data_IF_427125553861
#
_entry.id   IF_427125553861
#
_cell.length_a   1.000
_cell.length_b   1.000
_cell.length_c   1.000
_cell.angle_alpha   90.00
_cell.angle_beta   90.00
_cell.angle_gamma   90.00
#
_symmetry.space_group_name_H-M   'P 1'
#
loop_
_entity.id
_entity.type
_entity.pdbx_description
1 polymer ?
#
# COMPACT_ATOMS: atom_id res chain seq x y z
N UNK A 1 -11.41 23.26 -16.78
CA UNK A 1 -12.69 23.06 -17.43
C UNK A 1 -12.72 21.35 -17.31
N UNK A 2 -11.25 21.49 -19.11
CA UNK A 2 -11.82 20.14 -19.16
C UNK A 2 -10.70 18.98 -18.88
N UNK A 3 -11.43 18.46 -17.78
CA UNK A 3 -10.83 17.02 -17.16
C UNK A 3 -11.30 16.13 -16.70
N UNK A 4 -11.17 14.43 -16.63
CA UNK A 4 -12.03 13.96 -15.93
C UNK A 4 -12.00 13.51 -14.50
N UNK A 5 -13.04 13.67 -14.00
CA UNK A 5 -13.05 13.26 -12.47
C UNK A 5 -13.84 12.53 -11.93
N UNK A 6 -13.21 11.54 -11.33
CA UNK A 6 -13.97 9.87 -10.93
C UNK A 6 -13.68 9.27 -9.72
N UNK A 7 -13.87 8.53 -9.22
CA UNK A 7 -13.58 7.77 -7.97
C UNK A 7 -13.18 6.32 -8.15
N UNK A 8 -11.74 6.00 -7.68
CA UNK A 8 -11.63 4.15 -7.81
C UNK A 8 -11.65 3.97 -6.03
N UNK A 9 -12.10 2.33 -6.02
CA UNK A 9 -12.60 1.77 -4.76
C UNK A 9 -12.14 0.48 -4.61
N UNK A 10 -11.25 0.16 -3.85
CA UNK A 10 -10.80 -1.34 -3.49
C UNK A 10 -10.11 -0.67 -2.03
N UNK A 11 -10.86 -0.89 -1.05
CA UNK A 11 -10.83 -0.63 0.40
C UNK A 11 -9.27 0.92 0.43
N UNK A 12 -8.52 0.38 0.94
CA UNK A 12 -6.94 0.86 1.50
C UNK A 12 -6.31 0.99 -0.23
N UNK A 13 -6.88 0.33 -1.17
CA UNK A 13 -5.69 0.00 -2.42
C UNK A 13 -5.84 0.79 -3.19
N UNK A 14 -7.02 1.69 -3.28
CA UNK A 14 -7.54 2.09 -4.58
C UNK A 14 -6.87 3.40 -5.51
N UNK A 15 -5.44 4.11 -4.35
CA UNK A 15 -4.64 5.14 -4.68
C UNK A 15 -3.45 4.44 -5.50
N UNK A 16 -3.19 3.18 -5.55
CA UNK A 16 -2.25 2.78 -6.44
C UNK A 16 -2.73 2.31 -7.80
N UNK A 17 -3.69 1.82 -8.30
CA UNK A 17 -4.13 1.88 -9.56
C UNK A 17 -4.29 2.84 -10.16
N UNK A 18 -4.72 4.65 -9.15
CA UNK A 18 -5.28 5.62 -9.64
C UNK A 18 -3.34 5.93 -9.93
N UNK A 19 -2.74 5.73 -9.50
CA UNK A 19 -1.05 6.35 -9.74
C UNK A 19 -0.73 5.61 -10.95
N UNK A 20 -0.70 3.99 -11.55
CA UNK A 20 -0.40 3.87 -12.15
C UNK A 20 -0.79 3.95 -13.46
N UNK A 21 -2.48 4.11 -13.32
CA UNK A 21 -2.97 5.02 -15.14
C UNK A 21 -3.01 5.68 -14.87
N UNK A 22 -2.46 6.58 -14.19
CA UNK A 22 -2.17 8.18 -14.18
C UNK A 22 -0.76 8.05 -14.89
N UNK A 23 -0.20 7.45 -14.68
CA UNK A 23 1.20 7.25 -15.44
C UNK A 23 0.58 6.72 -16.99
N UNK A 24 0.33 5.56 -17.09
CA UNK A 24 -0.17 5.27 -18.24
C UNK A 24 -0.54 5.97 -18.67
N UNK A 25 -1.96 6.74 -18.44
CA UNK A 25 -2.27 7.96 -19.01
C UNK A 25 -1.45 9.26 -19.99
N UNK A 26 -0.36 9.39 -18.75
CA UNK A 26 0.56 10.75 -19.19
C UNK A 26 1.52 10.27 -20.43
N UNK A 27 1.74 8.85 -20.97
CA UNK A 27 2.71 8.28 -21.93
C UNK A 27 2.58 9.20 -23.01
N UNK A 28 1.69 9.23 -23.56
CA UNK A 28 1.37 9.94 -24.45
C UNK A 28 1.00 11.68 -24.72
N UNK A 29 1.23 12.41 -23.68
CA UNK A 29 0.48 13.47 -22.77
C UNK A 29 1.84 14.42 -21.97
N UNK A 30 3.09 14.73 -22.74
CA UNK A 30 4.08 15.58 -22.49
C UNK A 30 3.91 16.54 -21.47
N UNK A 31 3.01 17.31 -21.24
CA UNK A 31 2.51 18.46 -21.24
C UNK A 31 1.14 18.57 -19.95
N UNK A 32 0.57 17.20 -20.03
CA UNK A 32 -0.64 17.12 -18.94
C UNK A 32 0.10 16.65 -17.85
N UNK A 33 -0.76 16.61 -16.58
CA UNK A 33 -0.49 16.21 -14.88
C UNK A 33 -1.85 15.46 -14.78
N UNK A 34 -1.75 14.42 -13.94
CA UNK A 34 -2.72 14.06 -13.04
C UNK A 34 -2.88 14.07 -11.76
N UNK A 35 -4.20 14.62 -11.01
CA UNK A 35 -3.94 14.85 -9.45
C UNK A 35 -4.54 13.49 -9.21
N UNK A 36 -4.04 12.85 -8.40
CA UNK A 36 -4.28 11.48 -7.42
C UNK A 36 -4.64 12.11 -6.04
N UNK A 37 -5.67 12.22 -5.25
CA UNK A 37 -5.98 12.06 -4.13
C UNK A 37 -6.46 11.15 -3.20
N UNK A 38 -5.78 10.65 -2.60
CA UNK A 38 -6.21 9.12 -1.27
C UNK A 38 -6.49 10.27 -0.04
N UNK A 39 -7.93 10.11 0.18
CA UNK A 39 -8.54 10.38 1.47
C UNK A 39 -9.19 9.75 2.05
N UNK A 40 -9.10 9.27 3.36
CA UNK A 40 -10.00 8.08 4.31
C UNK A 40 -10.17 9.61 5.45
N UNK A 41 -11.34 8.17 6.63
CA UNK A 41 -11.50 8.35 7.72
C UNK A 41 -11.70 6.69 7.99
N UNK A 42 -10.61 5.89 8.44
CA UNK A 42 -10.95 4.44 9.28
C UNK A 42 -11.89 4.82 10.66
N UNK A 43 -13.16 4.34 10.90
CA UNK A 43 -13.74 5.28 11.90
C UNK A 43 -14.69 3.10 11.97
N UNK A 44 -13.95 2.48 13.60
CA UNK A 44 -14.32 1.48 13.58
C UNK A 44 -15.73 1.23 14.99
N UNK A 45 -15.62 2.84 15.65
CA UNK A 45 -16.85 2.77 16.34
C UNK A 45 -16.08 2.80 17.65
N UNK A 46 -16.55 3.47 19.32
CA UNK A 46 -16.39 3.49 20.43
C UNK A 46 -16.05 1.91 20.84
N UNK A 47 -15.22 1.58 21.53
CA UNK A 47 -15.24 0.64 22.58
C UNK A 47 -15.02 -0.70 21.81
N UNK A 48 -14.90 -0.22 19.68
CA UNK A 48 -14.32 -1.49 19.00
C UNK A 48 -12.93 -2.01 19.49
N UNK A 49 -13.17 -3.07 18.45
CA UNK A 49 -11.64 -3.93 18.49
C UNK A 49 -10.56 -3.37 17.82
N UNK A 50 -10.77 -2.29 16.86
CA UNK A 50 -10.26 -1.25 15.76
C UNK A 50 -10.10 -0.35 15.88
N UNK A 51 -10.80 0.18 16.94
CA UNK A 51 -10.86 1.65 17.78
C UNK A 51 -9.60 2.17 17.95
N UNK A 52 -8.54 1.76 18.31
CA UNK A 52 -7.33 1.77 18.75
C UNK A 52 -6.32 2.17 17.09
N UNK A 53 -6.52 1.75 16.26
CA UNK A 53 -6.56 1.74 15.19
C UNK A 53 -7.11 2.70 13.92
N UNK A 54 -7.86 3.86 14.77
CA UNK A 54 -8.42 4.31 13.62
C UNK A 54 -7.83 5.88 13.47
N UNK A 55 -7.95 6.56 12.37
CA UNK A 55 -7.44 7.71 11.38
C UNK A 55 -7.89 8.30 10.96
N UNK A 56 -7.53 9.66 10.28
CA UNK A 56 -8.28 10.40 9.27
C UNK A 56 -7.15 11.16 8.13
N UNK A 57 -7.51 11.46 7.64
CA UNK A 57 -6.25 12.21 6.58
C UNK A 57 -6.43 12.41 5.18
N UNK A 58 -5.78 12.80 4.53
CA UNK A 58 -5.35 12.74 2.97
C UNK A 58 -4.18 12.98 2.51
N UNK A 59 -3.85 12.49 1.27
CA UNK A 59 -2.17 12.27 0.63
C UNK A 59 -2.41 12.73 -0.21
N UNK A 60 -1.96 13.86 -1.31
CA UNK A 60 -2.52 14.46 -2.85
C UNK A 60 -1.08 14.34 -3.27
N UNK A 61 -1.14 13.73 -4.60
CA UNK A 61 -0.14 13.44 -5.66
C UNK A 61 0.09 14.14 -6.59
N UNK A 62 0.67 14.76 -7.54
CA UNK A 62 0.98 15.26 -8.56
C UNK A 62 1.82 13.72 -9.36
N UNK A 63 1.01 13.47 -10.77
CA UNK A 63 1.21 13.20 -11.35
C UNK A 63 1.88 13.48 -12.74
N UNK A 64 3.45 13.45 -12.68
CA UNK A 64 3.89 13.84 -14.21
C UNK A 64 5.30 13.63 -14.93
N UNK A 65 5.35 14.04 -16.16
CA UNK A 65 6.85 13.80 -16.90
C UNK A 65 7.78 14.28 -16.32
N UNK A 66 8.79 13.92 -15.75
CA UNK A 66 10.11 14.56 -15.17
C UNK A 66 9.90 14.99 -13.80
N UNK A 67 9.56 13.45 -12.82
CA UNK A 67 8.99 14.06 -11.18
C UNK A 67 10.03 14.03 -10.27
N UNK A 68 10.05 15.36 -9.66
CA UNK A 68 10.99 15.94 -8.93
C UNK A 68 11.30 14.88 -7.62
N UNK A 69 10.50 14.29 -7.74
CA UNK A 69 10.76 13.52 -6.08
C UNK A 69 11.00 11.51 -6.92
N UNK A 70 10.31 10.83 -7.28
CA UNK A 70 10.12 9.32 -7.79
C UNK A 70 9.68 8.85 -9.15
N UNK A 71 10.61 8.52 -9.81
CA UNK A 71 10.67 7.97 -10.89
C UNK A 71 9.87 6.61 -10.48
N UNK A 72 8.23 5.95 -11.02
CA UNK A 72 7.57 5.02 -11.22
C UNK A 72 8.59 4.05 -12.52
N UNK A 73 9.22 2.68 -11.98
CA UNK A 73 9.68 2.19 -12.85
C UNK A 73 8.51 1.07 -13.71
N UNK A 74 8.78 0.39 -14.82
CA UNK A 74 7.78 -0.56 -15.52
C UNK A 74 7.95 -2.22 -14.41
N UNK A 75 7.55 -1.87 -13.55
CA UNK A 75 7.49 -3.46 -12.27
C UNK A 75 6.54 -3.81 -11.41
N UNK A 76 5.28 -2.80 -11.33
CA UNK A 76 4.42 -3.53 -11.09
C UNK A 76 3.95 -4.35 -11.14
N UNK A 77 3.24 -5.23 -9.64
CA UNK A 77 2.45 -6.74 -9.97
C UNK A 77 1.29 -6.50 -8.50
N UNK A 78 0.43 -7.09 -9.25
CA UNK A 78 -1.20 -6.74 -8.57
C UNK A 78 -1.04 -8.54 -8.60
N UNK A 79 -1.67 -8.41 -7.05
CA UNK A 79 -2.33 -9.73 -6.05
C UNK A 79 -3.82 -9.69 -5.94
N UNK A 80 -4.97 -10.28 -6.16
CA UNK A 80 -6.07 -10.81 -5.54
C UNK A 80 -6.71 -11.87 -5.58
N UNK A 81 -6.94 -11.92 -4.29
CA UNK A 81 -7.99 -13.02 -3.22
C UNK A 81 -9.39 -12.61 -2.86
N UNK A 82 -10.60 -13.44 -3.26
CA UNK A 82 -11.54 -12.78 -2.69
C UNK A 82 -11.92 -13.86 -1.18
N UNK A 83 -11.63 -12.82 -0.48
CA UNK A 83 -11.68 -12.81 1.11
C UNK A 83 -12.33 -11.82 1.97
N UNK A 84 -13.26 -12.01 2.82
CA UNK A 84 -13.80 -11.23 3.86
C UNK A 84 -13.11 -11.16 5.26
N UNK A 85 -12.33 -10.70 5.19
CA UNK A 85 -11.31 -9.85 6.10
C UNK A 85 -11.51 -8.45 6.34
N UNK A 86 -11.95 -7.82 5.71
CA UNK A 86 -12.04 -6.41 6.21
C UNK A 86 -13.52 -5.57 4.90
N UNK A 87 -14.90 -5.58 5.21
CA UNK A 87 -15.82 -5.16 4.29
C UNK A 87 -16.90 -4.11 5.29
N UNK A 88 -17.43 -3.22 4.17
CA UNK A 88 -18.47 -2.26 4.78
C UNK A 88 -19.93 -2.15 3.53
N UNK A 89 -20.61 -3.14 4.09
CA UNK A 89 -22.04 -3.40 3.16
C UNK A 89 -22.51 -1.95 3.38
N UNK A 90 -23.41 -1.32 2.59
CA UNK A 90 -23.95 -0.48 2.45
C UNK A 90 -25.47 -0.20 3.30
N UNK A 91 -25.23 0.97 3.98
CA UNK A 91 -26.42 1.26 5.17
C UNK A 91 -24.87 0.96 6.55
N UNK A 92 -24.23 0.23 6.57
CA UNK A 92 -22.89 0.10 8.10
C UNK A 92 -22.31 1.48 7.99
N UNK A 93 -22.55 1.82 9.20
CA UNK A 93 -22.18 2.95 9.90
C UNK A 93 -20.18 2.50 9.93
N UNK A 94 -19.60 1.57 10.06
CA UNK A 94 -18.88 1.15 10.57
C UNK A 94 -17.77 -0.05 10.10
N UNK A 95 -17.06 -0.11 9.49
CA UNK A 95 -16.54 -1.65 8.57
C UNK A 95 -16.88 -2.67 9.34
N UNK A 96 -17.49 -4.39 9.32
CA UNK A 96 -17.10 -5.29 9.77
C UNK A 96 -15.84 -6.04 9.43
N UNK A 97 -15.10 -6.93 10.23
CA UNK A 97 -13.94 -6.90 10.76
C UNK A 97 -13.91 -8.65 11.15
N UNK A 98 -13.25 -9.58 10.10
CA UNK A 98 -12.40 -10.42 10.83
C UNK A 98 -11.00 -10.25 11.28
N UNK A 99 -10.75 -10.35 12.75
CA UNK A 99 -9.37 -9.42 12.73
C UNK A 99 -8.47 -10.67 12.80
N UNK A 100 -8.67 -11.85 13.19
CA UNK A 100 -7.80 -13.14 12.77
C UNK A 100 -7.59 -13.57 11.43
N UNK A 101 -8.58 -13.38 10.46
CA UNK A 101 -8.32 -13.33 9.25
C UNK A 101 -7.74 -12.20 8.18
N UNK A 102 -7.49 -11.14 8.60
CA UNK A 102 -7.07 -9.71 8.37
C UNK A 102 -5.90 -10.06 8.62
N UNK A 103 -5.02 -10.62 10.17
CA UNK A 103 -4.00 -10.48 9.60
C UNK A 103 -3.06 -11.26 8.96
N UNK A 104 -3.23 -12.78 9.02
CA UNK A 104 -3.31 -13.65 7.75
C UNK A 104 -3.20 -13.29 5.92
N UNK A 105 -4.49 -12.73 5.78
CA UNK A 105 -4.67 -12.39 4.27
C UNK A 105 -3.95 -11.45 4.44
N UNK A 106 -3.28 -10.51 5.18
CA UNK A 106 -1.99 -9.55 4.99
C UNK A 106 -0.67 -9.76 4.49
N UNK A 107 -0.40 -10.54 5.64
CA UNK A 107 0.71 -11.33 5.70
C UNK A 107 1.39 -11.70 4.11
N UNK A 108 -0.15 -12.59 3.94
CA UNK A 108 -0.25 -13.59 2.34
C UNK A 108 -0.24 -12.64 1.38
N UNK A 109 -0.74 -11.45 1.35
CA UNK A 109 -1.56 -10.53 -0.02
C UNK A 109 0.42 -9.78 0.12
N UNK A 110 1.17 -9.44 0.97
CA UNK A 110 2.18 -9.39 1.35
C UNK A 110 3.46 -10.12 0.26
N UNK A 111 3.58 -11.36 0.76
CA UNK A 111 4.33 -12.38 0.44
C UNK A 111 3.92 -12.85 -1.02
N UNK A 112 2.89 -12.95 -1.66
CA UNK A 112 2.39 -13.68 -3.02
C UNK A 112 2.55 -12.58 -3.24
N UNK A 113 2.73 -11.07 -3.57
CA UNK A 113 2.98 -10.11 -4.26
C UNK A 113 4.43 -9.64 -4.09
N UNK A 114 5.30 -9.67 -3.56
CA UNK A 114 6.95 -10.00 -2.96
C UNK A 114 7.53 -10.85 -4.34
N UNK A 115 6.93 -12.33 -3.96
CA UNK A 115 6.98 -13.45 -4.66
C UNK A 115 7.39 -13.53 -5.81
N UNK A 116 5.93 -12.85 -6.50
CA UNK A 116 5.87 -12.67 -7.46
C UNK A 116 6.38 -11.74 -8.75
N UNK A 117 6.33 -10.12 -7.80
CA UNK A 117 7.34 -9.71 -7.65
C UNK A 117 9.01 -9.80 -8.01
N UNK A 118 9.84 -10.35 -7.24
CA UNK A 118 10.76 -11.01 -7.63
C UNK A 118 11.34 -12.29 -8.68
N UNK A 119 9.87 -12.94 -8.98
CA UNK A 119 10.35 -13.99 -9.91
C UNK A 119 10.40 -13.23 -11.17
N UNK A 120 9.53 -12.09 -11.28
CA UNK A 120 9.22 -11.23 -12.70
C UNK A 120 10.38 -10.81 -12.86
N UNK A 121 11.01 -9.67 -11.94
CA UNK A 121 12.30 -8.84 -12.22
C UNK A 121 13.40 -9.37 -11.75
N UNK A 122 13.87 -10.38 -11.05
CA UNK A 122 14.83 -11.24 -11.07
C UNK A 122 16.11 -10.55 -10.06
N UNK A 123 14.95 -9.87 -8.68
CA UNK A 123 15.54 -8.83 -7.80
C UNK A 123 15.34 -9.36 -6.77
N UNK A 124 16.11 -9.01 -5.55
CA UNK A 124 16.18 -9.55 -3.87
C UNK A 124 15.82 -8.36 -3.18
N UNK A 125 15.51 -8.54 -2.04
CA UNK A 125 15.97 -7.19 -1.04
C UNK A 125 16.86 -6.97 -0.80
N UNK A 126 17.77 -7.34 -1.04
CA UNK A 126 19.13 -6.49 -1.26
C UNK A 126 18.79 -5.58 -2.53
N UNK A 127 18.69 -5.16 -3.08
CA UNK A 127 18.46 -4.39 -4.21
C UNK A 127 17.87 -3.04 -3.87
N UNK A 128 16.95 -2.96 -2.50
CA UNK A 128 16.41 -1.89 -2.66
C UNK A 128 16.87 -1.41 -1.52
N UNK A 129 16.45 -0.37 -1.42
CA UNK A 129 17.72 0.43 -0.30
C UNK A 129 16.62 0.75 1.15
N UNK A 130 15.30 1.15 0.86
CA UNK A 130 14.21 0.35 1.81
C UNK A 130 12.98 -0.01 1.42
N UNK A 131 11.90 -0.42 1.97
CA UNK A 131 10.55 -0.71 1.54
C UNK A 131 9.26 0.26 2.01
N UNK A 132 8.70 0.74 1.32
CA UNK A 132 7.37 1.54 1.61
C UNK A 132 6.21 0.59 1.44
N UNK A 133 4.94 0.16 2.43
CA UNK A 133 4.23 -0.11 2.18
C UNK A 133 2.49 -0.04 3.20
N UNK A 134 1.70 0.02 2.73
CA UNK A 134 0.40 -0.34 3.13
C UNK A 134 0.69 -0.77 5.33
N UNK A 135 -0.17 0.02 5.96
CA UNK A 135 0.25 -0.69 7.08
C UNK A 135 -1.37 0.03 7.71
N UNK A 136 -1.82 -0.95 8.89
CA UNK A 136 -3.15 -0.98 9.73
C UNK A 136 -2.99 -0.30 10.59
N UNK A 137 -1.56 -0.47 11.42
CA UNK A 137 -1.16 -0.31 12.32
C UNK A 137 0.52 -1.22 12.60
N UNK A 138 1.26 -0.12 13.41
CA UNK A 138 3.37 -0.76 13.31
C UNK A 138 3.46 -1.69 13.22
N UNK A 139 2.50 -2.20 14.40
CA UNK A 139 3.00 -3.65 14.89
C UNK A 139 2.24 -4.55 13.61
N UNK A 140 1.54 -4.51 12.61
CA UNK A 140 1.39 -5.41 11.25
C UNK A 140 2.66 -5.25 10.48
N UNK A 141 3.34 -4.23 9.79
CA UNK A 141 3.91 -3.78 9.38
C UNK A 141 4.82 -4.59 9.30
N UNK A 142 5.11 -4.85 11.00
CA UNK A 142 6.71 -5.71 11.72
C UNK A 142 6.49 -7.01 10.84
N UNK A 143 5.52 -7.56 11.64
CA UNK A 143 4.80 -8.61 11.30
C UNK A 143 5.19 -9.01 9.85
N UNK A 144 4.44 -8.61 9.09
CA UNK A 144 5.04 -8.67 7.38
C UNK A 144 6.44 -8.66 6.70
N UNK A 145 6.93 -7.54 7.14
CA UNK A 145 8.47 -7.61 6.74
C UNK A 145 9.00 -8.54 7.43
N UNK A 146 8.99 -9.07 8.77
CA UNK A 146 9.79 -10.04 9.07
C UNK A 146 9.41 -10.87 8.34
N UNK A 147 8.19 -11.66 7.81
CA UNK A 147 7.85 -12.61 7.10
C UNK A 147 8.13 -13.01 5.73
N UNK A 148 9.31 -11.69 4.99
CA UNK A 148 9.56 -11.92 4.23
C UNK A 148 11.49 -11.59 4.09
N UNK A 149 11.60 -11.34 5.13
CA UNK A 149 13.27 -11.23 5.38
C UNK A 149 14.28 -11.78 5.28
N UNK A 150 13.47 -13.33 5.89
CA UNK A 150 14.57 -14.76 6.62
C UNK A 150 15.13 -15.12 5.80
N UNK A 151 14.76 -15.11 4.31
CA UNK A 151 15.95 -15.40 3.61
C UNK A 151 17.04 -14.54 2.95
N UNK A 152 17.48 -12.91 3.21
CA UNK A 152 17.92 -12.16 2.99
C UNK A 152 19.26 -12.52 3.99
N UNK A 153 20.91 -11.57 3.72
CA UNK A 153 21.18 -11.54 4.36
C UNK A 153 21.16 -10.71 5.27
N UNK A 154 22.44 -11.11 6.81
CA UNK A 154 22.00 -10.34 7.84
C UNK A 154 22.46 -8.85 7.63
N UNK A 155 23.31 -8.44 6.35
CA UNK A 155 23.27 -6.63 6.45
C UNK A 155 22.05 -6.37 5.72
N UNK A 156 21.24 -7.11 4.72
CA UNK A 156 19.90 -6.94 4.42
C UNK A 156 19.13 -6.50 5.05
N UNK A 157 18.87 -7.56 6.20
CA UNK A 157 17.91 -7.70 7.31
C UNK A 157 18.21 -6.46 8.33
N UNK A 158 19.62 -6.29 8.91
CA UNK A 158 19.65 -5.01 9.45
C UNK A 158 19.51 -4.06 9.33
N UNK A 159 19.10 -3.52 7.93
CA UNK A 159 19.10 -2.60 7.01
C UNK A 159 17.32 -2.18 6.83
N UNK A 160 17.17 -3.05 6.60
CA UNK A 160 15.42 -2.93 6.52
C UNK A 160 14.65 -2.82 7.50
N UNK A 161 14.80 -3.66 8.94
CA UNK A 161 14.51 -3.73 10.18
C UNK A 161 14.90 -2.31 10.93
N UNK A 162 16.06 -2.06 10.84
CA UNK A 162 16.44 -0.83 11.65
C UNK A 162 15.60 0.53 10.51
N UNK A 163 15.77 0.40 9.57
CA UNK A 163 14.88 1.72 8.57
C UNK A 163 13.41 1.87 9.01
N UNK A 164 12.39 0.29 9.30
CA UNK A 164 11.15 0.35 9.68
C UNK A 164 11.39 0.94 11.36
N UNK A 165 12.10 0.36 12.02
CA UNK A 165 12.02 1.05 13.47
C UNK A 165 11.95 2.23 13.29
N UNK A 166 12.94 3.11 12.62
CA UNK A 166 13.35 4.28 12.48
C UNK A 166 11.89 5.18 12.36
N UNK A 167 11.63 4.63 11.10
CA UNK A 167 10.15 5.18 10.43
C UNK A 167 8.82 4.88 11.42
N UNK A 168 8.92 3.86 12.47
CA UNK A 168 7.64 4.25 12.99
C UNK A 168 7.98 4.57 14.74
N UNK A 169 8.94 5.42 14.74
CA UNK A 169 9.08 6.20 16.32
C UNK A 169 8.55 7.57 15.70
N UNK A 170 7.58 7.54 16.87
CA UNK A 170 6.58 9.28 16.72
C UNK A 170 6.30 9.30 18.58
#
# INVERSE_FOLDING_TARGET
PFARCFEMKEACYAATPAIQLAKDYLATRPNEKVLVIATDTARYGLNSGGEPTQGAGAVAMVITHNPSILALNEDAVAYTEDVYDFWRPTGHKYPLVDGALSKDTYIRSFQQSWNEYAKRQGKSLADFASLCFHVPFTKMGKKALESIIDNADETTQERLLSGYEEAVDY
#
